data_IF_052504892623
#
_entry.id   IF_052504892623
#
_cell.length_a   1.000
_cell.length_b   1.000
_cell.length_c   1.000
_cell.angle_alpha   90.00
_cell.angle_beta   90.00
_cell.angle_gamma   90.00
#
_symmetry.space_group_name_H-M   'P 1'
#
loop_
_entity.id
_entity.type
_entity.pdbx_description
1 polymer ?
#
# COMPACT_ATOMS: atom_id res chain seq x y z
N UNK A 1 9.25 7.80 -21.54
CA UNK A 1 8.87 9.12 -21.93
C UNK A 1 8.96 10.23 -22.46
N UNK A 2 9.14 11.02 -23.46
CA UNK A 2 9.60 12.40 -24.05
C UNK A 2 9.83 13.13 -22.35
N UNK A 3 11.00 13.63 -21.78
CA UNK A 3 10.94 14.98 -20.71
C UNK A 3 10.36 16.13 -21.84
N UNK A 4 8.93 15.90 -21.47
CA UNK A 4 8.68 17.40 -21.56
C UNK A 4 8.60 18.27 -20.48
N UNK A 5 9.28 19.62 -20.92
CA UNK A 5 9.63 20.36 -19.42
C UNK A 5 8.03 20.51 -19.15
N UNK A 6 8.01 20.88 -17.48
CA UNK A 6 6.68 21.12 -17.36
C UNK A 6 7.09 22.41 -16.79
N UNK A 7 6.96 23.02 -17.79
CA UNK A 7 6.68 24.87 -17.86
C UNK A 7 5.11 25.31 -17.07
N UNK A 8 4.53 24.67 -16.80
CA UNK A 8 3.12 24.93 -16.44
C UNK A 8 3.05 25.17 -15.10
N UNK A 9 2.83 26.41 -14.78
CA UNK A 9 2.40 26.58 -13.28
C UNK A 9 1.64 25.33 -12.46
N UNK A 10 1.89 25.18 -10.92
CA UNK A 10 1.40 24.71 -9.95
C UNK A 10 -0.15 25.06 -9.64
N UNK A 11 -0.90 24.17 -9.60
CA UNK A 11 -2.34 24.58 -9.44
C UNK A 11 -2.47 24.98 -8.25
N UNK A 12 -3.63 25.90 -7.95
CA UNK A 12 -4.05 26.84 -6.49
C UNK A 12 -5.09 25.45 -5.92
N UNK A 13 -5.33 25.78 -5.03
CA UNK A 13 -6.72 25.11 -3.96
C UNK A 13 -7.74 25.40 -5.09
N UNK A 14 -8.67 24.18 -4.87
CA UNK A 14 -9.81 23.87 -4.93
C UNK A 14 -10.86 25.17 -4.35
N UNK A 15 -10.93 25.71 -3.79
CA UNK A 15 -11.59 27.20 -3.02
C UNK A 15 -11.07 28.29 -3.41
N UNK A 16 -9.65 28.58 -3.80
CA UNK A 16 -9.21 29.96 -4.70
C UNK A 16 -9.63 29.83 -5.82
N UNK A 17 -10.18 28.62 -6.61
CA UNK A 17 -10.61 28.40 -7.81
C UNK A 17 -11.70 28.82 -8.45
N UNK A 18 -12.31 28.24 -7.50
CA UNK A 18 -13.67 28.71 -7.68
C UNK A 18 -14.44 29.87 -6.91
N UNK A 19 -13.39 30.51 -6.62
CA UNK A 19 -13.58 31.79 -5.72
C UNK A 19 -13.27 33.00 -6.91
N UNK A 20 -12.85 32.25 -7.65
CA UNK A 20 -11.95 33.40 -8.75
C UNK A 20 -10.84 34.13 -8.03
N UNK A 21 -10.36 33.83 -6.38
CA UNK A 21 -9.23 34.43 -5.61
C UNK A 21 -8.00 33.22 -5.95
N UNK A 22 -7.79 33.42 -7.52
CA UNK A 22 -6.53 32.76 -8.24
C UNK A 22 -5.32 33.32 -7.38
N UNK A 23 -4.49 32.39 -6.54
CA UNK A 23 -3.16 33.36 -6.14
C UNK A 23 -2.16 33.29 -7.37
N UNK A 24 -0.66 33.98 -7.09
CA UNK A 24 0.05 34.18 -7.96
C UNK A 24 0.89 32.66 -8.17
N UNK A 25 1.07 32.21 -9.24
CA UNK A 25 1.54 30.99 -10.02
C UNK A 25 2.79 30.44 -9.35
N UNK A 26 3.23 29.77 -8.62
CA UNK A 26 4.51 28.64 -8.18
C UNK A 26 4.72 28.00 -9.39
N UNK A 27 5.78 27.51 -9.64
CA UNK A 27 6.65 26.47 -10.91
C UNK A 27 6.94 25.33 -10.03
N UNK A 28 7.06 23.87 -10.50
CA UNK A 28 7.29 23.20 -10.04
C UNK A 28 9.27 23.06 -9.59
N UNK A 29 10.05 23.70 -10.21
CA UNK A 29 11.12 24.20 -9.16
C UNK A 29 10.88 24.71 -8.00
N UNK A 30 9.87 25.79 -8.51
CA UNK A 30 9.77 26.37 -6.83
C UNK A 30 9.25 25.39 -5.43
N UNK A 31 8.74 24.36 -5.80
CA UNK A 31 8.74 23.41 -4.81
C UNK A 31 9.44 22.69 -4.86
N UNK A 32 10.31 22.42 -5.48
CA UNK A 32 11.89 21.06 -5.43
C UNK A 32 12.54 21.87 -4.26
N UNK A 33 12.80 23.25 -5.02
CA UNK A 33 14.12 24.49 -3.55
C UNK A 33 13.00 24.36 -2.86
N UNK A 34 11.63 24.41 -2.28
CA UNK A 34 10.88 24.92 -0.97
C UNK A 34 12.28 24.50 0.35
N UNK A 35 12.66 23.73 0.33
CA UNK A 35 12.95 22.89 2.18
C UNK A 35 14.50 24.17 1.57
N UNK A 36 15.64 24.08 0.94
CA UNK A 36 16.50 24.72 0.94
C UNK A 36 16.64 26.42 0.70
N UNK A 37 15.46 27.12 0.10
CA UNK A 37 15.21 28.46 0.21
C UNK A 37 14.18 29.02 2.12
N UNK A 38 13.46 28.04 2.71
CA UNK A 38 13.16 28.10 3.94
C UNK A 38 11.79 29.06 3.75
N UNK A 39 10.93 28.82 2.76
CA UNK A 39 10.00 29.26 2.32
C UNK A 39 8.64 28.65 3.31
N UNK A 40 8.26 29.62 3.88
CA UNK A 40 6.74 29.14 4.83
C UNK A 40 5.82 29.19 4.27
N UNK A 41 5.89 27.99 2.79
CA UNK A 41 4.31 28.51 2.05
C UNK A 41 3.64 27.09 2.05
N UNK A 42 2.49 27.03 1.98
CA UNK A 42 1.85 25.41 1.76
C UNK A 42 1.75 25.60 0.62
N UNK A 43 2.25 24.57 -0.21
CA UNK A 43 1.33 24.39 -1.33
C UNK A 43 -0.39 23.66 -1.29
N UNK A 44 -1.02 23.80 -2.56
CA UNK A 44 -2.31 22.74 -2.79
C UNK A 44 -2.29 21.43 -3.02
N UNK A 45 -3.35 21.02 -2.04
CA UNK A 45 -3.47 19.40 -2.42
C UNK A 45 -3.59 18.41 -3.87
N UNK A 46 -3.42 19.39 -4.76
CA UNK A 46 -2.56 19.47 -6.05
C UNK A 46 -1.41 18.89 -6.29
N UNK A 47 -0.78 20.13 -5.75
CA UNK A 47 0.86 19.82 -5.62
C UNK A 47 1.41 18.50 -5.34
N UNK A 48 0.81 18.83 -3.92
CA UNK A 48 0.99 17.13 -3.21
C UNK A 48 0.69 16.28 -3.80
N UNK A 49 -0.08 15.55 -4.85
CA UNK A 49 -0.53 14.79 -5.57
C UNK A 49 0.62 14.55 -6.86
N UNK A 50 0.86 15.73 -7.53
CA UNK A 50 1.87 15.98 -8.44
C UNK A 50 3.07 15.45 -8.07
N UNK A 51 3.88 15.70 -6.59
CA UNK A 51 4.84 15.26 -5.99
C UNK A 51 5.06 13.49 -6.03
N UNK A 52 3.69 13.44 -5.57
CA UNK A 52 3.18 11.65 -5.30
C UNK A 52 3.63 10.95 -6.82
N UNK A 53 2.93 11.56 -7.26
CA UNK A 53 2.93 11.12 -9.05
C UNK A 53 3.95 11.13 -9.79
N UNK A 54 4.61 11.77 -9.26
CA UNK A 54 6.43 12.12 -10.15
C UNK A 54 7.22 10.88 -9.45
N UNK A 55 7.02 10.68 -7.72
CA UNK A 55 7.66 9.69 -7.45
C UNK A 55 7.37 8.05 -7.98
N UNK A 56 5.66 7.90 -8.25
CA UNK A 56 5.86 6.67 -8.95
C UNK A 56 6.00 6.62 -10.45
N UNK A 57 6.18 8.07 -10.97
CA UNK A 57 6.91 7.85 -12.34
C UNK A 57 8.30 7.74 -12.13
N UNK A 58 9.07 8.36 -11.22
CA UNK A 58 10.43 7.71 -11.36
C UNK A 58 10.67 6.42 -10.85
N UNK A 59 10.11 5.73 -10.05
CA UNK A 59 10.09 4.12 -9.66
C UNK A 59 9.93 3.61 -11.22
N UNK A 60 8.49 3.80 -11.63
CA UNK A 60 8.22 3.49 -13.57
C UNK A 60 9.22 3.36 -14.33
N UNK A 61 9.85 4.47 -14.64
CA UNK A 61 11.31 4.76 -15.59
C UNK A 61 11.87 3.93 -14.88
N UNK A 62 12.66 4.17 -13.65
CA UNK A 62 13.52 3.38 -13.71
C UNK A 62 13.44 1.80 -13.90
N UNK A 63 12.59 1.26 -13.55
CA UNK A 63 12.00 -0.28 -13.81
C UNK A 63 12.07 -0.39 -15.02
N UNK A 64 11.97 0.67 -16.22
CA UNK A 64 11.58 -0.06 -17.67
C UNK A 64 13.22 0.16 -17.81
N UNK A 65 14.29 1.18 -17.72
CA UNK A 65 15.78 1.32 -17.76
C UNK A 65 16.65 0.05 -16.98
N UNK A 66 16.17 -0.20 -15.41
CA UNK A 66 16.81 -1.26 -15.52
C UNK A 66 15.80 -2.12 -14.39
N UNK A 67 15.52 -2.91 -14.61
CA UNK A 67 14.61 -3.86 -13.83
C UNK A 67 15.10 -4.41 -12.84
N UNK A 68 16.54 -4.59 -12.57
CA UNK A 68 16.63 -5.05 -10.94
C UNK A 68 17.50 -3.88 -10.77
N UNK A 69 17.17 -2.93 -9.77
CA UNK A 69 17.32 -1.84 -9.27
C UNK A 69 18.51 -2.16 -8.22
N UNK A 70 20.18 -1.63 -8.31
CA UNK A 70 20.68 -1.84 -7.14
C UNK A 70 20.61 -1.18 -5.65
N UNK A 71 20.72 -1.87 -4.55
CA UNK A 71 20.64 -1.32 -3.64
C UNK A 71 20.54 0.34 -3.48
N UNK A 72 21.60 0.76 -3.72
CA UNK A 72 21.08 2.54 -4.01
C UNK A 72 20.59 3.40 -4.63
N UNK A 73 19.85 2.61 -5.66
CA UNK A 73 18.69 3.03 -6.83
C UNK A 73 17.25 2.81 -5.93
N UNK A 74 17.17 2.14 -5.19
CA UNK A 74 16.17 1.19 -4.11
C UNK A 74 16.20 2.72 -2.73
N UNK A 75 17.20 2.56 -2.50
CA UNK A 75 17.64 3.26 -1.25
C UNK A 75 17.41 5.50 -1.69
N UNK A 76 17.33 5.32 -3.02
CA UNK A 76 17.13 7.06 -3.36
C UNK A 76 16.06 6.99 -3.59
N UNK A 77 14.98 5.84 -4.21
CA UNK A 77 13.64 5.97 -4.31
C UNK A 77 13.10 5.78 -2.73
N UNK A 78 13.00 5.06 -2.12
CA UNK A 78 12.62 5.01 -0.90
C UNK A 78 12.79 6.93 -0.43
N UNK A 79 14.04 7.03 -0.22
CA UNK A 79 13.97 8.68 0.30
C UNK A 79 13.23 9.80 -0.01
N UNK A 80 12.46 9.02 -1.75
CA UNK A 80 11.50 10.62 -2.36
C UNK A 80 10.21 10.19 -1.80
N UNK A 81 9.78 8.93 -1.56
CA UNK A 81 8.54 8.41 -0.69
C UNK A 81 8.76 8.81 1.21
N UNK A 82 9.45 8.57 1.66
CA UNK A 82 9.84 9.46 2.82
C UNK A 82 9.80 10.36 3.07
N UNK A 83 10.84 10.94 1.84
CA UNK A 83 10.77 12.79 2.12
C UNK A 83 9.13 13.38 2.06
N UNK A 84 8.16 12.68 1.33
CA UNK A 84 7.30 13.30 0.56
C UNK A 84 6.11 12.94 1.96
N UNK A 85 6.05 11.98 2.49
CA UNK A 85 5.53 12.12 4.02
C UNK A 85 5.95 13.20 5.09
N UNK A 86 7.49 13.45 5.45
CA UNK A 86 7.94 14.08 6.18
C UNK A 86 7.95 16.04 5.99
N UNK A 87 7.79 15.62 4.91
CA UNK A 87 7.82 17.58 4.12
C UNK A 87 6.27 17.58 4.18
N UNK A 88 5.57 16.76 4.13
CA UNK A 88 3.59 17.14 3.83
C UNK A 88 3.77 18.23 5.18
N UNK A 89 2.68 19.43 5.22
CA UNK A 89 2.96 20.34 6.25
C UNK A 89 1.50 19.62 6.87
N UNK A 90 1.46 20.01 8.39
CA UNK A 90 0.23 19.86 9.65
C UNK A 90 -1.64 19.79 8.83
N UNK A 91 -1.61 20.59 8.40
CA UNK A 91 -2.65 21.18 7.53
C UNK A 91 -2.97 19.90 5.85
N UNK A 92 -1.64 19.55 5.45
CA UNK A 92 -2.19 18.83 4.87
C UNK A 92 -1.66 17.11 5.10
N UNK A 93 -1.54 16.49 6.33
CA UNK A 93 -1.70 15.39 7.19
C UNK A 93 -3.11 14.90 7.50
N UNK A 94 -4.05 15.89 7.44
CA UNK A 94 -5.80 15.69 7.72
C UNK A 94 -6.35 15.50 6.49
N UNK A 95 -6.40 14.07 6.31
CA UNK A 95 -7.35 13.83 4.16
C UNK A 95 -8.79 14.53 4.83
N UNK A 96 -9.63 14.45 6.01
CA UNK A 96 -10.88 14.91 6.22
C UNK A 96 -10.95 16.06 7.22
N UNK A 97 -11.57 17.48 6.28
CA UNK A 97 -11.51 18.38 7.12
C UNK A 97 -12.49 18.49 7.64
N UNK A 98 -12.13 19.67 9.07
CA UNK A 98 -13.62 20.23 10.46
C UNK A 98 -14.71 19.92 9.25
N UNK A 99 -15.30 19.74 8.32
CA UNK A 99 -16.93 20.17 7.60
C UNK A 99 -16.58 18.83 7.47
N UNK A 100 -16.07 18.05 7.56
CA UNK A 100 -16.48 16.36 6.97
C UNK A 100 -16.18 16.06 5.68
N UNK A 101 -15.40 16.48 4.81
CA UNK A 101 -14.94 17.01 3.62
C UNK A 101 -13.79 16.38 3.61
N UNK A 102 -13.53 15.28 2.76
CA UNK A 102 -12.31 14.67 2.12
C UNK A 102 -12.10 15.70 1.26
N UNK A 103 -10.68 15.79 1.49
CA UNK A 103 -9.61 16.27 0.45
C UNK A 103 -8.81 15.20 -0.79
N UNK A 104 -9.75 15.12 -1.53
CA UNK A 104 -9.62 13.52 -2.87
C UNK A 104 -8.19 13.85 -3.38
N UNK A 105 -7.59 15.18 -3.19
CA UNK A 105 -6.40 15.09 -3.88
C UNK A 105 -5.07 14.58 -2.56
N UNK A 106 -5.16 14.93 -1.26
CA UNK A 106 -4.32 14.49 -0.81
C UNK A 106 -4.70 13.07 -0.78
N UNK A 107 -6.02 12.49 -0.29
CA UNK A 107 -6.55 11.02 -0.30
C UNK A 107 -5.57 9.80 -1.59
N UNK A 108 -5.60 10.87 -3.13
CA UNK A 108 -5.01 10.32 -4.41
C UNK A 108 -3.12 10.04 -3.92
N UNK A 109 -3.05 11.38 -3.57
CA UNK A 109 -1.09 11.38 -2.99
C UNK A 109 -0.74 10.51 -2.34
N UNK A 110 -1.54 10.03 -0.97
CA UNK A 110 -1.56 8.96 -0.19
C UNK A 110 -1.14 7.44 -0.63
N UNK A 111 -2.82 7.07 -0.92
CA UNK A 111 -2.92 6.15 -2.02
C UNK A 111 -1.60 5.62 -3.03
N UNK A 112 -1.88 6.64 -3.86
CA UNK A 112 -0.22 6.62 -4.61
C UNK A 112 1.03 6.14 -4.34
N UNK A 113 1.35 7.05 -2.87
CA UNK A 113 2.98 6.88 -2.23
C UNK A 113 2.85 5.68 -2.01
N UNK A 114 1.68 5.20 -0.89
CA UNK A 114 1.63 3.59 -0.36
C UNK A 114 1.44 2.83 -1.61
N UNK A 115 1.11 2.74 -2.75
CA UNK A 115 1.22 1.82 -3.85
C UNK A 115 2.44 2.07 -4.48
N UNK A 116 3.29 2.84 -4.51
CA UNK A 116 4.64 3.42 -4.99
C UNK A 116 5.55 2.29 -4.10
N UNK A 117 5.43 2.52 -2.08
CA UNK A 117 6.02 2.08 -1.73
C UNK A 117 5.94 0.51 -1.68
N UNK A 118 4.90 -0.64 -1.81
CA UNK A 118 4.60 -1.92 -2.52
C UNK A 118 5.31 -1.89 -3.74
N UNK A 119 5.20 -1.38 -4.77
CA UNK A 119 5.98 -1.16 -5.56
C UNK A 119 7.02 -1.60 -6.16
N UNK A 120 7.97 -1.00 -5.32
CA UNK A 120 9.54 -0.82 -4.77
C UNK A 120 9.97 -1.38 -4.04
N UNK A 121 9.13 -1.92 -2.92
CA UNK A 121 9.90 -3.16 -1.68
C UNK A 121 9.18 -4.93 -2.03
N UNK A 122 8.25 -5.10 -2.11
CA UNK A 122 7.32 -6.20 -2.39
C UNK A 122 8.47 -7.17 -3.15
N UNK A 123 9.13 -7.01 -4.28
CA UNK A 123 9.93 -7.91 -4.95
C UNK A 123 11.51 -7.89 -4.73
N UNK A 124 11.72 -6.82 -3.12
CA UNK A 124 12.86 -7.01 -2.37
C UNK A 124 12.59 -7.79 -1.01
N UNK A 125 11.09 -8.41 -0.76
CA UNK A 125 10.54 -8.72 0.46
C UNK A 125 10.96 -9.93 0.16
N UNK A 126 10.85 -11.09 1.30
CA UNK A 126 10.55 -12.66 1.07
C UNK A 126 9.34 -12.70 1.13
N UNK A 127 7.98 -12.52 0.88
CA UNK A 127 6.82 -12.63 1.29
C UNK A 127 6.07 -13.53 0.15
N UNK A 128 5.78 -14.28 0.26
CA UNK A 128 5.64 -15.51 -0.74
C UNK A 128 4.61 -15.24 -1.74
N UNK A 129 5.03 -14.59 -2.99
CA UNK A 129 4.36 -14.37 -3.78
C UNK A 129 3.68 -15.02 -4.73
N UNK A 130 3.93 -16.81 -4.82
CA UNK A 130 3.20 -18.23 -5.78
C UNK A 130 1.97 -18.10 -5.54
N UNK A 131 1.79 -18.15 -3.95
CA UNK A 131 -0.15 -18.00 -3.94
C UNK A 131 -1.05 -17.25 -4.14
N UNK A 132 -0.16 -15.77 -4.74
CA UNK A 132 -1.09 -14.61 -5.42
C UNK A 132 -0.80 -14.09 -6.81
N UNK A 133 -0.11 -15.40 -7.82
CA UNK A 133 0.38 -15.70 -8.97
C UNK A 133 -1.06 -15.30 -9.82
N UNK A 134 -1.96 -15.94 -9.07
CA UNK A 134 -3.69 -15.72 -10.26
C UNK A 134 -4.17 -14.20 -10.28
N UNK A 135 -3.56 -13.36 -9.43
CA UNK A 135 -4.05 -12.42 -9.20
C UNK A 135 -3.52 -11.20 -10.36
N UNK A 136 -3.50 -10.99 -11.79
CA UNK A 136 -3.50 -10.43 -12.59
C UNK A 136 -3.80 -8.92 -12.76
N UNK A 137 -5.02 -7.92 -12.49
CA UNK A 137 -6.01 -7.35 -12.85
C UNK A 137 -4.73 -5.89 -12.73
N UNK A 138 -3.82 -5.95 -12.02
CA UNK A 138 -3.48 -4.51 -11.16
C UNK A 138 -1.83 -4.76 -11.36
N UNK A 139 -1.14 -5.62 -11.34
CA UNK A 139 -0.06 -5.99 -11.34
C UNK A 139 0.57 -7.35 -11.82
N UNK A 140 1.34 -7.36 -12.98
CA UNK A 140 2.08 -8.44 -13.40
C UNK A 140 2.50 -8.97 -11.96
N UNK A 141 2.88 -10.57 -12.24
CA UNK A 141 3.78 -11.43 -11.49
C UNK A 141 5.17 -11.03 -11.28
N UNK A 142 5.68 -10.96 -10.64
CA UNK A 142 7.57 -10.85 -10.65
C UNK A 142 7.78 -11.26 -9.85
N UNK A 143 9.20 -12.78 -10.29
CA UNK A 143 9.74 -13.61 -8.92
C UNK A 143 10.23 -12.60 -8.32
N UNK A 144 10.25 -12.78 -6.93
CA UNK A 144 11.19 -12.71 -5.68
C UNK A 144 12.23 -12.67 -6.37
N UNK A 145 13.36 -11.70 -5.74
CA UNK A 145 14.83 -12.15 -5.57
C UNK A 145 15.36 -11.65 -4.42
N UNK A 146 15.14 -12.22 -3.02
CA UNK A 146 15.35 -11.73 -1.53
C UNK A 146 16.30 -10.98 -2.04
N UNK A 147 15.94 -9.56 -1.64
CA UNK A 147 17.07 -8.26 -1.30
C UNK A 147 18.32 -8.87 0.04
N UNK A 148 19.25 -7.75 0.39
CA UNK A 148 19.59 -7.69 1.04
C UNK A 148 18.28 -6.85 2.43
N UNK A 149 18.33 -7.48 3.24
CA UNK A 149 17.16 -6.64 4.44
C UNK A 149 15.71 -7.19 3.94
N UNK A 150 15.76 -7.70 3.55
CA UNK A 150 14.40 -8.44 3.13
C UNK A 150 13.23 -7.97 4.28
N UNK A 151 13.81 -8.46 5.90
CA UNK A 151 12.50 -8.30 6.38
C UNK A 151 12.14 -7.05 6.62
N UNK A 152 12.89 -5.63 6.35
CA UNK A 152 12.87 -4.27 6.38
C UNK A 152 11.92 -3.91 5.02
N UNK A 153 11.66 -4.77 3.61
CA UNK A 153 11.45 -4.46 2.84
C UNK A 153 10.16 -5.16 3.06
N UNK A 154 9.61 -5.76 3.60
CA UNK A 154 8.55 -6.95 4.10
C UNK A 154 7.89 -5.71 4.95
N UNK A 155 8.59 -5.19 6.12
CA UNK A 155 7.78 -4.67 6.99
C UNK A 155 7.32 -3.44 6.23
N UNK A 156 8.12 -2.65 5.68
CA UNK A 156 7.50 -1.64 4.53
C UNK A 156 5.93 -2.09 4.08
N UNK A 157 6.52 -2.93 3.35
CA UNK A 157 5.36 -3.48 2.33
C UNK A 157 4.01 -4.08 2.89
N UNK A 158 3.88 -4.29 3.93
CA UNK A 158 2.94 -4.88 4.97
C UNK A 158 2.53 -3.28 5.39
N UNK A 159 3.22 -2.66 6.43
CA UNK A 159 2.96 -1.27 6.73
C UNK A 159 1.69 -0.03 5.62
N UNK A 160 2.35 -0.14 4.35
CA UNK A 160 2.02 0.51 3.11
C UNK A 160 0.40 -0.22 2.79
N UNK A 161 0.58 -1.57 3.04
CA UNK A 161 -1.08 -2.12 2.93
C UNK A 161 -1.75 -2.43 3.70
N UNK A 162 -1.75 -2.19 4.94
CA UNK A 162 -2.11 -1.66 6.00
C UNK A 162 -2.21 -0.08 5.96
N UNK A 163 -1.90 0.90 5.52
CA UNK A 163 -2.01 1.96 5.50
C UNK A 163 -3.42 1.95 3.91
N UNK A 164 -3.06 1.29 3.21
CA UNK A 164 -4.11 1.85 2.27
C UNK A 164 -5.73 1.03 2.66
N UNK A 165 -5.50 0.16 3.91
CA UNK A 165 -6.84 -0.20 3.96
C UNK A 165 -7.42 0.35 4.91
N UNK A 166 -6.42 1.27 5.98
CA UNK A 166 -7.23 2.61 6.81
C UNK A 166 -8.04 3.58 5.69
N UNK A 167 -7.36 3.83 4.42
CA UNK A 167 -7.72 4.53 3.48
C UNK A 167 -9.47 4.20 2.92
N UNK A 168 -9.83 2.70 2.79
CA UNK A 168 -10.92 2.45 2.73
C UNK A 168 -11.90 2.72 3.90
N UNK A 169 -11.51 3.07 5.28
CA UNK A 169 -12.07 3.51 6.52
C UNK A 169 -12.17 4.63 6.41
N UNK A 170 -12.47 5.72 5.67
CA UNK A 170 -12.44 6.45 5.45
C UNK A 170 -14.36 6.93 5.29
N UNK A 171 -14.98 8.07 6.03
CA UNK A 171 -16.17 8.10 5.86
C UNK A 171 -16.81 8.34 4.79
N UNK A 172 -16.10 8.04 3.57
CA UNK A 172 -16.38 8.29 2.26
C UNK A 172 -16.94 7.74 1.44
N UNK A 173 -17.98 7.76 0.36
CA UNK A 173 -18.72 6.28 -0.39
C UNK A 173 -17.11 5.80 -1.23
N UNK A 174 -17.26 5.13 -1.49
CA UNK A 174 -16.10 4.28 -2.30
C UNK A 174 -15.46 4.61 -3.93
N UNK A 175 -17.26 4.44 -4.24
CA UNK A 175 -17.72 4.67 -5.24
C UNK A 175 -17.69 6.29 -6.08
N UNK A 176 -16.95 7.35 -5.14
CA UNK A 176 -16.67 8.19 -5.52
C UNK A 176 -15.31 8.49 -5.45
N UNK A 177 -14.33 7.74 -5.10
CA UNK A 177 -12.66 7.76 -6.10
C UNK A 177 -12.35 7.27 -7.10
N UNK A 178 -11.38 7.49 -7.60
CA UNK A 178 -10.89 7.26 -8.91
C UNK A 178 -10.42 5.88 -9.13
N UNK A 179 -10.70 5.41 -10.79
CA UNK A 179 -10.69 3.83 -10.69
C UNK A 179 -9.04 3.34 -10.58
N UNK A 180 -8.25 4.31 -10.39
CA UNK A 180 -6.68 3.63 -9.97
C UNK A 180 -6.88 3.28 -8.33
N UNK A 181 -7.55 3.46 -7.62
CA UNK A 181 -8.26 3.05 -6.19
C UNK A 181 -8.13 1.67 -6.16
N UNK A 182 -8.77 1.37 -7.00
CA UNK A 182 -9.13 -0.90 -7.81
C UNK A 182 -7.71 -1.02 -7.34
N UNK A 183 -6.70 -0.38 -8.22
CA UNK A 183 -5.03 -1.02 -8.28
C UNK A 183 -4.94 -0.95 -6.97
N UNK A 184 -4.97 -0.03 -6.05
CA UNK A 184 -4.04 0.15 -4.91
C UNK A 184 -4.70 -0.52 -4.24
N UNK A 185 -6.06 -1.23 -4.24
CA UNK A 185 -6.54 -1.79 -3.13
C UNK A 185 -6.19 -3.38 -3.01
N UNK A 186 -5.97 -3.67 -4.74
CA UNK A 186 -5.70 -5.19 -5.34
C UNK A 186 -4.45 -5.19 -4.68
N UNK A 187 -3.02 -4.49 -4.94
CA UNK A 187 -1.85 -4.31 -4.26
C UNK A 187 -1.50 -4.69 -2.82
N UNK A 188 -2.52 -4.05 -2.02
CA UNK A 188 -2.95 -4.67 -0.46
C UNK A 188 -3.16 -5.70 -0.12
N UNK A 189 -4.31 -5.90 -1.08
CA UNK A 189 -4.80 -6.99 -1.15
C UNK A 189 -3.74 -8.21 -1.05
N UNK A 190 -2.92 -8.44 -2.42
CA UNK A 190 -1.92 -9.38 -2.72
C UNK A 190 -0.51 -9.24 -1.50
N UNK A 191 -0.34 -8.12 -0.75
CA UNK A 191 0.09 -8.16 0.44
C UNK A 191 -0.48 -9.28 1.37
N UNK A 192 -1.46 -8.46 1.74
CA UNK A 192 -2.18 -9.15 2.98
C UNK A 192 -2.86 -11.16 3.01
N UNK A 193 -2.50 -11.57 1.45
CA UNK A 193 -2.74 -12.72 1.02
C UNK A 193 -1.39 -13.07 1.51
N UNK A 194 -0.44 -12.54 0.90
CA UNK A 194 1.21 -13.21 1.07
C UNK A 194 1.18 -13.66 2.51
N UNK A 195 1.17 -12.66 3.52
CA UNK A 195 1.11 -12.72 5.10
C UNK A 195 0.62 -13.57 5.57
N UNK A 196 -0.94 -13.98 5.20
CA UNK A 196 -1.87 -14.70 5.60
C UNK A 196 -1.35 -16.14 4.74
N UNK A 197 -0.82 -16.52 3.62
CA UNK A 197 -0.60 -17.66 3.29
C UNK A 197 0.63 -18.65 4.47
N UNK A 198 1.67 -17.69 5.10
CA UNK A 198 2.60 -18.05 5.39
C UNK A 198 2.27 -18.38 7.01
N UNK A 199 1.22 -17.43 7.42
CA UNK A 199 0.75 -17.28 8.95
C UNK A 199 0.48 -19.04 9.11
N UNK A 200 0.55 -19.64 10.34
CA UNK A 200 0.11 -21.24 10.64
C UNK A 200 -1.26 -20.73 10.93
N UNK A 201 -2.10 -21.91 10.84
CA UNK A 201 -3.49 -22.06 10.48
C UNK A 201 -3.95 -21.59 12.24
N UNK A 202 -3.42 -22.34 13.00
CA UNK A 202 -3.69 -22.37 14.42
C UNK A 202 -3.49 -20.62 15.16
N UNK A 203 -2.52 -19.91 14.56
CA UNK A 203 -2.16 -18.43 15.23
C UNK A 203 -3.40 -17.65 15.05
N UNK A 204 -3.62 -16.62 15.84
CA UNK A 204 -4.91 -15.40 15.48
C UNK A 204 -4.37 -14.78 14.25
N UNK A 205 -5.59 -15.17 13.06
CA UNK A 205 -5.67 -14.59 12.12
C UNK A 205 -6.76 -13.66 11.51
N UNK A 206 -7.04 -13.29 12.81
CA UNK A 206 -8.39 -12.51 12.92
C UNK A 206 -7.65 -11.34 11.76
N UNK A 207 -7.02 -10.53 12.33
CA UNK A 207 -7.05 -9.07 11.67
C UNK A 207 -6.60 -9.45 10.16
N UNK A 208 -5.98 -10.08 9.84
CA UNK A 208 -5.81 -10.28 8.31
C UNK A 208 -6.63 -10.68 7.38
N UNK A 209 -7.41 -11.27 8.26
CA UNK A 209 -9.20 -11.76 7.57
C UNK A 209 -9.82 -10.86 7.41
N UNK A 210 -9.46 -9.77 8.65
CA UNK A 210 -10.28 -9.08 8.49
C UNK A 210 -10.10 -7.66 7.36
N UNK A 211 -8.73 -7.17 7.23
CA UNK A 211 -7.96 -6.83 6.34
C UNK A 211 -8.63 -7.08 4.62
N UNK A 212 -8.56 -8.65 4.63
CA UNK A 212 -8.98 -8.93 3.45
C UNK A 212 -10.36 -8.89 3.39
N UNK A 213 -11.32 -8.70 3.95
CA UNK A 213 -12.90 -8.67 4.16
C UNK A 213 -13.19 -7.54 3.28
N UNK A 214 -12.58 -6.42 4.53
CA UNK A 214 -12.29 -4.96 3.73
C UNK A 214 -12.06 -4.68 2.76
N UNK A 215 -10.85 -4.86 2.00
CA UNK A 215 -10.14 -5.30 0.79
C UNK A 215 -11.45 -5.59 -0.12
N UNK A 216 -11.65 -7.12 -0.07
CA UNK A 216 -12.73 -7.70 -0.66
C UNK A 216 -13.87 -7.03 -0.58
N UNK A 217 -14.12 -6.42 0.01
CA UNK A 217 -15.56 -5.66 0.30
C UNK A 217 -15.47 -3.90 -0.71
N UNK A 218 -14.57 -3.40 -0.76
CA UNK A 218 -14.10 -2.35 -1.21
C UNK A 218 -13.85 -2.89 -2.67
N UNK A 219 -13.27 -3.77 -3.07
CA UNK A 219 -13.18 -4.19 -4.38
C UNK A 219 -14.56 -4.21 -4.96
N UNK A 220 -15.96 -4.66 -4.09
CA UNK A 220 -16.83 -5.16 -4.60
C UNK A 220 -17.75 -4.14 -4.96
N UNK A 221 -17.85 -2.83 -4.28
CA UNK A 221 -18.48 -1.63 -3.98
C UNK A 221 -17.81 -0.99 -5.29
N UNK A 222 -16.75 -0.23 -5.22
CA UNK A 222 -15.60 0.12 -6.83
C UNK A 222 -16.51 -0.66 -7.62
N UNK A 223 -16.72 -2.07 -7.85
CA UNK A 223 -16.85 -2.74 -9.33
C UNK A 223 -18.44 -2.06 -9.77
N UNK A 224 -19.48 -1.35 -9.18
CA UNK A 224 -20.63 -0.63 -9.36
C UNK A 224 -20.39 0.47 -10.25
N UNK A 225 -19.23 0.93 -9.81
CA UNK A 225 -18.59 2.06 -11.21
C UNK A 225 -17.62 1.80 -11.93
N UNK A 226 -16.78 0.89 -11.58
CA UNK A 226 -15.79 0.41 -12.54
C UNK A 226 -15.48 -0.93 -12.81
N UNK A 227 -15.64 -1.43 -14.00
CA UNK A 227 -16.52 -2.33 -14.42
C UNK A 227 -14.99 -3.38 -14.21
N UNK A 228 -13.84 -2.75 -14.59
CA UNK A 228 -12.46 -3.82 -14.06
C UNK A 228 -11.65 -4.13 -12.91
N UNK A 229 -12.72 -3.50 -11.13
CA UNK A 229 -12.47 -3.82 -10.39
C UNK A 229 -13.36 -5.46 -10.06
N UNK A 230 -14.39 -5.55 -11.32
CA UNK A 230 -15.44 -7.27 -10.85
C UNK A 230 -14.05 -8.10 -11.07
N UNK A 231 -13.24 -8.05 -11.97
CA UNK A 231 -11.84 -9.06 -12.22
C UNK A 231 -11.09 -8.72 -11.27
N UNK A 232 -10.37 -8.06 -10.18
CA UNK A 232 -9.75 -7.99 -9.20
C UNK A 232 -10.18 -8.66 -7.81
N UNK A 233 -11.85 -8.25 -7.96
CA UNK A 233 -12.58 -8.65 -7.10
C UNK A 233 -12.57 -10.39 -6.86
N UNK A 234 -13.14 -10.46 -8.20
CA UNK A 234 -12.98 -12.29 -8.42
C UNK A 234 -11.56 -12.91 -8.10
N UNK A 235 -10.52 -12.46 -8.59
CA UNK A 235 -9.47 -12.85 -8.24
C UNK A 235 -9.05 -13.11 -7.07
N UNK A 236 -9.19 -11.71 -6.09
CA UNK A 236 -8.64 -11.48 -4.54
C UNK A 236 -9.22 -12.94 -3.31
N UNK A 237 -10.78 -12.86 -3.91
CA UNK A 237 -11.81 -13.84 -3.73
C UNK A 237 -11.51 -15.35 -3.76
N UNK A 238 -10.72 -15.55 -4.60
CA UNK A 238 -10.54 -16.56 -5.79
C UNK A 238 -9.41 -17.62 -4.56
N UNK A 239 -7.88 -16.56 -4.40
CA UNK A 239 -7.02 -16.83 -3.85
C UNK A 239 -7.30 -16.74 -2.59
N UNK A 240 -7.74 -15.97 -1.74
CA UNK A 240 -8.51 -16.01 -0.60
C UNK A 240 -9.35 -17.47 0.04
N UNK A 241 -10.10 -17.60 -1.16
CA UNK A 241 -10.86 -19.03 -0.93
C UNK A 241 -9.92 -20.14 -0.78
N UNK A 242 -8.67 -20.49 -1.49
CA UNK A 242 -8.04 -21.18 -1.81
C UNK A 242 -6.68 -21.71 -0.35
N UNK A 243 -5.98 -20.04 -0.29
CA UNK A 243 -5.75 -20.12 1.25
C UNK A 243 -6.62 -20.68 2.14
N UNK A 244 -7.82 -20.49 2.29
CA UNK A 244 -8.92 -20.96 3.52
C UNK A 244 -9.12 -22.87 3.33
N UNK A 245 -9.36 -22.91 2.53
CA UNK A 245 -8.85 -24.70 2.25
C UNK A 245 -7.85 -25.12 2.63
N UNK A 246 -6.62 -24.59 1.93
CA UNK A 246 -5.20 -25.46 2.63
C UNK A 246 -5.02 -25.30 3.89
N UNK A 247 -5.28 -23.95 4.52
CA UNK A 247 -5.33 -23.89 5.78
C UNK A 247 -5.75 -25.14 6.90
N UNK A 248 -7.39 -24.66 5.94
CA UNK A 248 -8.22 -25.76 6.84
C UNK A 248 -7.91 -27.86 6.61
N UNK A 249 -7.46 -27.38 5.67
CA UNK A 249 -7.02 -29.17 5.44
C UNK A 249 -5.36 -29.53 6.51
N UNK A 250 -4.70 -28.82 6.48
CA UNK A 250 -3.83 -28.29 7.24
C UNK A 250 -3.90 -28.94 8.62
N UNK A 251 -4.93 -28.00 9.48
CA UNK A 251 -5.63 -28.45 10.74
C UNK A 251 -6.73 -30.05 11.00
N UNK A 252 -7.02 -30.06 9.67
CA UNK A 252 -7.65 -31.44 9.58
C UNK A 252 -6.68 -32.30 10.00
N UNK A 253 -5.84 -32.22 8.79
CA UNK A 253 -4.75 -33.33 8.76
C UNK A 253 -3.65 -33.90 9.89
N UNK A 254 -3.46 -32.06 11.05
CA UNK A 254 -2.28 -31.96 12.01
C UNK A 254 -2.85 -32.57 13.18
N UNK A 255 -4.13 -32.27 13.70
CA UNK A 255 -5.07 -32.35 14.42
C UNK A 255 -5.44 -33.42 14.71
N UNK A 256 -6.00 -34.68 13.40
CA UNK A 256 -6.45 -36.34 13.25
C UNK A 256 -5.31 -36.58 12.97
N UNK A 257 -4.32 -36.35 12.39
CA UNK A 257 -3.33 -37.72 11.37
C UNK A 257 -1.68 -37.27 12.40
N UNK A 258 -0.88 -37.55 11.13
CA UNK A 258 0.86 -38.16 11.07
C UNK A 258 1.57 -37.33 12.25
N UNK A 259 1.27 -36.11 12.42
CA UNK A 259 2.18 -35.12 13.05
C UNK A 259 2.41 -35.64 14.90
N UNK A 260 1.26 -35.75 14.95
CA UNK A 260 0.52 -35.66 16.73
C UNK A 260 0.60 -34.42 16.88
N UNK A 261 -0.47 -34.16 18.04
CA UNK A 261 -0.94 -32.87 18.63
C UNK A 261 0.41 -31.58 19.13
N UNK A 262 1.68 -32.45 20.17
CA UNK A 262 2.34 -31.60 20.18
C UNK A 262 3.36 -31.18 19.53
N UNK A 263 3.55 -31.86 18.35
CA UNK A 263 4.55 -31.54 17.31
C UNK A 263 4.13 -30.14 16.56
N UNK A 264 3.17 -30.06 16.25
CA UNK A 264 2.37 -29.64 15.76
C UNK A 264 2.00 -28.09 16.48
N UNK A 265 1.70 -28.17 17.60
CA UNK A 265 2.29 -26.89 18.63
C UNK A 265 3.68 -26.59 19.00
N UNK A 266 4.14 -27.80 19.08
CA UNK A 266 6.12 -26.87 19.18
C UNK A 266 6.66 -25.85 17.94
N UNK A 267 6.06 -26.38 16.43
CA UNK A 267 6.21 -26.02 15.25
C UNK A 267 5.50 -24.30 15.24
N UNK A 268 4.35 -24.27 15.55
CA UNK A 268 3.72 -23.19 15.60
C UNK A 268 4.38 -22.03 16.78
N UNK A 269 5.03 -22.40 17.94
CA UNK A 269 5.65 -21.46 18.51
C UNK A 269 7.04 -21.17 17.81
N UNK A 270 7.58 -22.07 16.96
CA UNK A 270 8.66 -21.08 16.32
C UNK A 270 8.60 -20.40 15.23
N UNK A 271 7.30 -20.82 14.50
CA UNK A 271 7.10 -19.53 13.89
C UNK A 271 6.19 -18.35 14.28
N UNK A 272 5.56 -18.56 15.19
CA UNK A 272 5.05 -17.32 15.97
C UNK A 272 6.13 -15.95 16.07
N UNK A 273 7.49 -16.36 16.74
CA UNK A 273 8.38 -16.06 16.57
C UNK A 273 8.84 -14.75 15.87
N UNK A 274 9.19 -15.30 14.47
CA UNK A 274 9.29 -14.60 13.33
C UNK A 274 8.03 -14.05 12.68
N UNK A 275 7.27 -14.20 13.21
CA UNK A 275 6.03 -13.00 12.60
C UNK A 275 5.52 -12.21 13.46
N UNK A 276 6.00 -11.91 14.60
CA UNK A 276 6.01 -11.20 15.72
C UNK A 276 7.25 -10.22 15.65
N UNK A 277 8.26 -10.50 14.90
CA UNK A 277 9.25 -9.95 13.84
C UNK A 277 9.15 -9.18 12.80
N UNK A 278 8.00 -9.22 11.98
CA UNK A 278 7.51 -8.95 11.02
C UNK A 278 6.11 -7.97 11.15
N UNK A 279 5.88 -7.82 12.50
CA UNK A 279 4.74 -7.12 12.64
C UNK A 279 3.38 -7.60 11.87
N UNK A 280 3.22 -8.83 11.69
CA UNK A 280 1.76 -9.77 11.47
C UNK A 280 1.32 -10.17 12.19
N UNK A 281 1.59 -10.13 13.51
CA UNK A 281 1.17 -10.68 14.66
C UNK A 281 1.09 -9.01 15.54
N UNK A 282 -0.20 -8.80 16.36
CA UNK A 282 -0.32 -7.28 17.18
C UNK A 282 0.98 -7.89 18.40
N UNK A 283 2.23 -7.07 18.85
CA UNK A 283 2.82 -7.63 19.94
C UNK A 283 1.71 -7.41 21.27
N UNK A 284 1.27 -8.71 22.17
CA UNK A 284 0.61 -8.70 22.79
C UNK A 284 0.54 -7.73 23.86
N UNK A 285 -0.19 -6.94 24.37
CA UNK A 285 -0.32 -5.50 24.90
C UNK A 285 0.74 -5.73 26.06
N UNK A 286 1.18 -5.35 26.59
CA UNK A 286 2.54 -5.99 28.27
C UNK A 286 0.88 -5.62 29.00
N UNK A 287 0.53 -7.17 29.18
CA UNK A 287 -0.15 -7.01 30.95
C UNK A 287 0.27 -6.33 31.78
N UNK A 288 -0.90 -5.54 32.16
CA UNK A 288 -0.68 -4.00 32.89
C UNK A 288 -0.13 -4.83 34.57
N UNK A 289 0.66 -3.61 35.45
CA UNK A 289 1.55 -3.46 36.40
C UNK A 289 -0.01 -3.59 37.47
#
# INVERSE_FOLDING_TARGET
MKDIPAEVGLPCEEYEYVSGNIPACHFISDFDDEDFEHRDFTYSSFTYRISAIRNLGRLLTGRQTNPHPDSSAVDRLDAYLVNFRLHLPENKRQLVNGDGKLDEMLFQANMITEATTIVLHRELSELDSSITTPITSCAPHHPITPGSNYNLHASKTITAAQSISKLITLPIPLIRHTHFFTCVVTLASIVHLSCWSVLYPLLNDDDLKQQLKLNTGALKTLWQVWPSAGRAFGQVKGVASEIWQRKKEVVERGWWGEVGEEVFIRNMHEEQGYLEELQLLDAAAPQGY
#
